data_IF_286487660680
#
_entry.id   IF_286487660680
#
_cell.length_a   1.000
_cell.length_b   1.000
_cell.length_c   1.000
_cell.angle_alpha   90.00
_cell.angle_beta   90.00
_cell.angle_gamma   90.00
#
_symmetry.space_group_name_H-M   'P 1'
#
loop_
_entity.id
_entity.type
_entity.pdbx_description
1 polymer ?
#
# COMPACT_ATOMS: atom_id res chain seq x y z
N UNK A 1 -17.75 0.35 -0.01
CA UNK A 1 -16.32 0.38 0.76
C UNK A 1 -16.14 1.38 1.68
N UNK A 2 -16.29 2.75 0.54
CA UNK A 2 -15.71 3.84 1.31
C UNK A 2 -17.07 4.84 1.95
N UNK A 3 -18.17 4.31 2.02
CA UNK A 3 -19.67 4.74 2.34
C UNK A 3 -19.74 4.00 3.76
N UNK A 4 -19.08 2.53 4.11
CA UNK A 4 -19.26 2.00 5.62
C UNK A 4 -18.02 2.81 6.06
N UNK A 5 -17.14 3.36 5.84
CA UNK A 5 -16.08 4.08 6.61
C UNK A 5 -16.84 4.77 7.76
N UNK A 6 -16.03 4.88 9.37
CA UNK A 6 -16.17 5.31 10.26
C UNK A 6 -16.22 6.99 9.98
N UNK A 7 -16.75 7.73 10.68
CA UNK A 7 -16.20 9.06 10.19
C UNK A 7 -15.44 9.78 11.45
N UNK A 8 -15.43 9.28 12.59
CA UNK A 8 -14.28 9.21 13.45
C UNK A 8 -14.21 8.48 14.19
N UNK A 9 -12.76 8.61 15.27
CA UNK A 9 -12.34 7.22 16.23
C UNK A 9 -12.41 7.74 17.33
N UNK A 10 -12.56 6.86 18.32
CA UNK A 10 -12.40 7.16 20.24
C UNK A 10 -10.80 7.64 20.29
N UNK A 11 -9.99 6.93 19.50
CA UNK A 11 -8.52 7.03 19.67
C UNK A 11 -7.73 6.40 18.14
N UNK A 12 -6.24 6.59 18.65
CA UNK A 12 -5.91 5.88 17.25
C UNK A 12 -5.92 4.18 17.73
N UNK A 13 -6.09 3.74 18.52
CA UNK A 13 -5.98 2.11 18.17
C UNK A 13 -7.17 1.94 17.90
N UNK A 14 -8.50 2.48 18.11
CA UNK A 14 -9.62 2.35 17.14
C UNK A 14 -9.54 2.24 15.81
N UNK A 15 -8.77 3.09 15.53
CA UNK A 15 -8.34 3.69 13.63
C UNK A 15 -7.66 1.84 13.43
N UNK A 16 -6.58 1.65 13.87
CA UNK A 16 -5.78 0.73 13.72
C UNK A 16 -6.78 -0.64 14.37
N UNK A 17 -7.52 -0.86 15.08
CA UNK A 17 -8.38 -1.97 14.78
C UNK A 17 -9.35 -2.24 13.84
N UNK A 18 -9.26 -1.06 12.98
CA UNK A 18 -10.57 -0.70 12.31
C UNK A 18 -9.89 -1.14 10.80
N UNK A 19 -9.28 -0.80 10.49
CA UNK A 19 -7.77 -1.76 9.25
C UNK A 19 -7.54 -2.96 9.20
N UNK A 20 -7.19 -3.61 10.44
CA UNK A 20 -7.29 -5.39 11.16
C UNK A 20 -8.57 -5.90 10.63
N UNK A 21 -9.65 -5.36 11.45
CA UNK A 21 -10.88 -6.00 11.20
C UNK A 21 -11.89 -6.01 10.07
N UNK A 22 -11.68 -4.69 9.02
CA UNK A 22 -11.87 -4.86 8.09
C UNK A 22 -11.67 -5.45 6.89
N UNK A 23 -9.90 -5.91 7.31
CA UNK A 23 -9.14 -6.73 6.00
C UNK A 23 -8.62 -5.93 5.12
N UNK A 24 -8.34 -4.78 5.39
CA UNK A 24 -7.59 -3.41 4.60
C UNK A 24 -6.26 -3.73 4.83
N UNK A 25 -5.85 -4.27 6.13
CA UNK A 25 -4.24 -4.17 6.25
C UNK A 25 -4.14 -5.41 7.46
N UNK A 26 -3.52 -6.72 7.30
CA UNK A 26 -3.89 -7.61 8.17
C UNK A 26 -2.60 -7.39 8.84
N UNK A 27 -1.34 -7.02 8.42
CA UNK A 27 0.06 -7.15 9.20
C UNK A 27 -0.50 -5.49 10.11
N UNK A 28 -0.20 -5.86 11.51
CA UNK A 28 -0.79 -5.24 12.62
C UNK A 28 0.98 -4.61 12.82
N UNK A 29 1.74 -4.83 12.43
CA UNK A 29 3.20 -3.88 12.62
C UNK A 29 3.16 -2.83 12.09
N UNK A 30 2.68 -3.41 10.08
CA UNK A 30 2.53 -2.16 9.54
C UNK A 30 1.65 -0.97 9.63
N UNK A 31 -0.24 -1.77 10.47
CA UNK A 31 -0.92 -1.08 10.50
C UNK A 31 -0.42 0.18 11.88
N UNK A 32 0.12 -0.46 12.75
CA UNK A 32 0.28 0.78 14.11
C UNK A 32 1.54 1.65 13.56
N UNK A 33 1.64 1.61 12.47
CA UNK A 33 3.19 2.68 11.81
C UNK A 33 2.35 3.43 10.66
N UNK A 34 1.32 3.00 10.39
CA UNK A 34 0.63 3.46 8.73
C UNK A 34 -0.59 4.65 9.06
N UNK A 35 -1.26 3.92 10.04
CA UNK A 35 -2.43 4.57 9.82
C UNK A 35 -2.81 5.27 11.00
N UNK A 36 -1.87 5.54 12.18
CA UNK A 36 -2.15 7.01 12.89
C UNK A 36 -1.53 8.32 11.77
N UNK A 37 -1.23 8.03 11.03
CA UNK A 37 -0.80 9.18 9.91
C UNK A 37 -1.96 9.78 9.10
N UNK A 38 -3.00 8.75 9.12
CA UNK A 38 -4.46 8.69 8.11
C UNK A 38 -5.69 9.68 9.05
N UNK A 39 -5.17 9.61 10.48
CA UNK A 39 -6.49 10.32 11.29
C UNK A 39 -5.40 11.61 12.35
N UNK A 40 -6.43 12.76 12.13
CA UNK A 40 -5.68 13.66 12.95
C UNK A 40 -6.76 14.07 14.34
N UNK A 41 -6.76 14.11 15.09
CA UNK A 41 -7.26 14.80 16.73
C UNK A 41 -7.69 16.30 16.30
N UNK A 42 -9.30 16.41 15.93
CA UNK A 42 -9.71 17.33 16.52
C UNK A 42 -10.05 17.54 17.62
N UNK A 43 -9.61 18.90 17.92
CA UNK A 43 -9.69 19.51 19.18
C UNK A 43 -11.72 20.11 19.16
N UNK A 44 -11.96 20.58 18.44
CA UNK A 44 -13.30 20.88 19.16
C UNK A 44 -14.34 19.28 19.46
N UNK A 45 -13.96 18.37 18.45
CA UNK A 45 -15.16 17.39 19.52
C UNK A 45 -14.25 16.22 19.95
N UNK A 46 -13.06 16.38 20.75
CA UNK A 46 -12.67 15.29 20.88
C UNK A 46 -11.94 13.96 20.55
N UNK A 47 -12.18 13.91 19.25
CA UNK A 47 -11.75 12.47 18.21
C UNK A 47 -11.49 12.84 17.41
N UNK A 48 -10.68 11.38 16.74
CA UNK A 48 -10.31 11.09 15.14
C UNK A 48 -10.49 11.11 14.38
N UNK A 49 -10.59 12.28 12.97
CA UNK A 49 -11.30 12.16 12.07
C UNK A 49 -10.19 12.16 10.81
N UNK A 50 -10.66 11.49 9.57
CA UNK A 50 -9.83 11.18 8.58
C UNK A 50 -8.74 12.37 8.49
N UNK A 51 -7.95 12.15 7.82
CA UNK A 51 -7.11 13.46 7.51
C UNK A 51 -7.67 14.06 6.01
N UNK A 52 -7.79 13.33 4.92
CA UNK A 52 -7.97 13.26 3.69
C UNK A 52 -9.88 12.84 3.35
N UNK A 53 -10.47 13.81 2.83
CA UNK A 53 -11.88 13.46 2.27
C UNK A 53 -12.11 12.73 1.23
N UNK A 54 -11.72 12.02 1.02
CA UNK A 54 -11.65 10.83 -0.37
C UNK A 54 -12.77 11.52 -1.09
N UNK A 55 -14.16 11.46 -0.46
CA UNK A 55 -15.06 11.35 -1.36
C UNK A 55 -15.55 12.94 -1.95
N UNK A 56 -14.89 13.91 -1.66
CA UNK A 56 -14.64 15.18 -2.09
C UNK A 56 -13.80 14.91 -3.63
N UNK A 57 -12.64 13.99 -3.48
CA UNK A 57 -11.97 13.56 -4.92
C UNK A 57 -12.78 12.95 -6.11
N UNK A 58 -14.23 12.65 -5.65
CA UNK A 58 -14.71 11.46 -6.54
C UNK A 58 -15.22 12.04 -7.92
N UNK A 59 -15.28 12.97 -8.35
CA UNK A 59 -15.21 14.06 -9.81
C UNK A 59 -14.41 13.46 -10.43
N UNK A 60 -12.81 13.41 -9.60
CA UNK A 60 -11.44 13.08 -10.76
C UNK A 60 -11.77 11.80 -10.64
N UNK A 61 -12.52 10.44 -10.53
CA UNK A 61 -11.61 9.10 -10.17
C UNK A 61 -12.07 8.55 -11.89
N UNK A 62 -13.29 8.80 -12.32
CA UNK A 62 -13.72 8.65 -14.11
C UNK A 62 -11.90 8.93 -14.52
N UNK A 63 -11.30 10.28 -14.23
CA UNK A 63 -10.80 10.45 -15.23
C UNK A 63 -8.77 9.51 -14.92
N UNK A 64 -9.19 9.79 -13.30
CA UNK A 64 -7.64 8.68 -13.13
C UNK A 64 -7.55 7.36 -13.77
N UNK A 65 -9.25 6.59 -14.10
CA UNK A 65 -8.90 5.04 -14.65
C UNK A 65 -9.40 5.23 -16.47
N UNK A 66 -9.90 6.42 -16.49
CA UNK A 66 -10.04 6.09 -18.32
C UNK A 66 -8.88 5.97 -18.72
N UNK A 67 -8.57 4.90 -19.37
CA UNK A 67 -7.30 4.57 -20.57
C UNK A 67 -6.37 3.95 -19.71
N UNK A 68 -6.82 3.76 -18.18
CA UNK A 68 -5.01 3.31 -17.54
C UNK A 68 -4.49 2.20 -18.21
N UNK A 69 -5.59 1.08 -18.64
CA UNK A 69 -5.12 -0.07 -19.05
C UNK A 69 -4.10 0.33 -20.58
N UNK A 70 -4.41 1.17 -21.76
CA UNK A 70 -4.04 1.70 -22.52
C UNK A 70 -2.66 2.33 -22.46
N UNK A 71 -2.53 3.26 -21.75
CA UNK A 71 -1.50 4.12 -21.18
C UNK A 71 -0.37 3.34 -20.62
N UNK A 72 -0.78 1.95 -19.73
CA UNK A 72 -0.05 1.64 -18.82
C UNK A 72 0.61 0.38 -20.03
N UNK A 73 -0.17 -0.09 -21.07
CA UNK A 73 0.72 -1.05 -21.79
C UNK A 73 1.73 -0.31 -23.44
N UNK A 74 1.08 1.29 -23.78
CA UNK A 74 1.64 2.00 -24.27
C UNK A 74 3.12 2.28 -24.40
N UNK A 75 3.76 2.49 -23.21
CA UNK A 75 4.80 3.34 -22.60
C UNK A 75 5.59 2.21 -23.08
N UNK A 76 7.28 2.34 -23.28
CA UNK A 76 8.12 1.74 -24.20
C UNK A 76 8.59 1.33 -22.90
N UNK A 77 9.06 1.43 -21.69
CA UNK A 77 10.15 1.17 -20.63
C UNK A 77 9.57 -0.01 -19.86
N UNK A 78 10.57 -0.98 -19.41
CA UNK A 78 10.00 -2.46 -18.85
C UNK A 78 9.14 -1.18 -17.46
N UNK A 79 7.75 -2.27 -17.22
CA UNK A 79 6.98 -2.71 -16.50
C UNK A 79 6.30 -3.35 -15.45
N UNK A 80 5.89 -3.33 -14.39
CA UNK A 80 5.64 -4.16 -13.40
C UNK A 80 4.10 -4.33 -13.24
N UNK A 81 3.44 -5.13 -13.41
CA UNK A 81 1.77 -4.96 -12.14
C UNK A 81 1.80 -6.07 -11.37
N UNK A 82 1.51 -5.24 -10.44
CA UNK A 82 1.54 -5.95 -8.96
C UNK A 82 -0.15 -6.34 -8.65
N UNK A 83 -0.11 -7.75 -8.52
CA UNK A 83 -2.37 -7.41 -8.61
C UNK A 83 -2.42 -8.52 -7.26
N UNK A 84 -3.37 -8.69 -6.07
CA UNK A 84 -3.76 -9.66 -5.12
C UNK A 84 -4.44 -10.38 -5.67
N UNK A 85 -4.59 -11.59 -5.54
CA UNK A 85 -5.39 -12.46 -5.73
C UNK A 85 -4.88 -13.90 -7.23
N UNK A 86 -6.09 -14.62 -7.21
CA UNK A 86 -5.87 -15.29 -8.44
C UNK A 86 -5.08 -15.22 -9.79
N UNK A 87 -5.54 -14.11 -10.21
CA UNK A 87 -5.16 -14.16 -11.66
C UNK A 87 -3.62 -12.70 -11.54
N UNK A 88 -2.70 -13.78 -12.53
CA UNK A 88 -0.91 -13.35 -12.28
C UNK A 88 -0.42 -12.01 -12.48
N UNK A 89 0.91 -12.34 -11.89
CA UNK A 89 2.11 -12.30 -12.47
C UNK A 89 3.21 -12.68 -11.26
N UNK A 90 2.96 -11.96 -9.89
CA UNK A 90 3.49 -12.69 -8.86
C UNK A 90 2.00 -12.44 -7.56
N UNK A 91 2.10 -13.69 -7.43
CA UNK A 91 0.83 -14.03 -6.48
C UNK A 91 1.04 -14.14 -4.94
N UNK A 92 0.83 -13.34 -4.38
CA UNK A 92 0.29 -12.43 -2.92
C UNK A 92 -0.93 -13.54 -2.53
N UNK A 93 -0.53 -14.66 -1.41
CA UNK A 93 -1.11 -15.68 -0.96
C UNK A 93 -1.47 -15.09 0.60
N UNK A 94 -3.06 -14.41 0.50
CA UNK A 94 -3.22 -14.18 2.11
C UNK A 94 -3.23 -12.60 2.37
N UNK A 95 -2.70 -11.68 1.47
CA UNK A 95 -2.95 -10.29 1.32
C UNK A 95 -4.48 -9.79 1.07
N UNK A 96 -4.87 -8.88 1.84
CA UNK A 96 -6.18 -7.83 1.25
C UNK A 96 -5.31 -6.91 0.47
N UNK A 97 -6.18 -5.93 0.92
CA UNK A 97 -6.48 -4.96 -0.06
C UNK A 97 -4.75 -3.96 -0.11
N UNK A 98 -3.94 -4.18 0.42
CA UNK A 98 -2.43 -3.27 0.76
C UNK A 98 -1.51 -4.17 0.95
N UNK A 99 -1.51 -4.88 -0.41
CA UNK A 99 0.09 -6.04 -0.40
C UNK A 99 1.38 -5.88 0.13
N UNK A 100 1.69 -4.23 0.29
CA UNK A 100 3.42 -3.98 0.39
C UNK A 100 3.28 -3.61 1.99
N UNK A 101 2.40 -3.86 2.49
CA UNK A 101 1.79 -3.48 4.28
C UNK A 101 1.58 -4.79 4.55
N UNK A 102 0.88 -5.83 3.97
CA UNK A 102 0.77 -7.27 4.53
C UNK A 102 1.98 -8.13 4.26
N UNK A 103 2.44 -7.91 3.10
CA UNK A 103 4.07 -8.82 2.84
C UNK A 103 4.99 -8.02 2.57
N UNK A 104 5.65 -7.23 2.88
CA UNK A 104 6.54 -6.21 2.47
C UNK A 104 7.56 -6.84 1.77
N UNK A 105 8.02 -7.98 2.54
CA UNK A 105 9.30 -8.67 2.49
C UNK A 105 9.15 -9.09 0.95
N UNK A 106 8.55 -10.09 0.79
CA UNK A 106 7.96 -10.49 -0.64
C UNK A 106 7.36 -9.54 -1.63
N UNK A 107 7.01 -8.44 -1.33
CA UNK A 107 6.60 -7.05 -2.27
C UNK A 107 8.23 -6.99 -2.77
N UNK A 108 8.97 -6.30 -1.65
CA UNK A 108 10.23 -6.20 -1.74
C UNK A 108 10.98 -7.27 -2.60
N UNK A 109 11.12 -8.04 -3.12
CA UNK A 109 11.85 -9.53 -3.25
C UNK A 109 11.61 -9.33 -5.04
N UNK A 110 9.85 -9.05 -5.01
CA UNK A 110 9.32 -8.69 -6.84
C UNK A 110 10.12 -7.89 -7.15
N UNK A 111 9.80 -6.80 -6.75
CA UNK A 111 10.61 -5.50 -7.05
C UNK A 111 12.26 -5.86 -7.41
N UNK A 112 13.09 -5.95 -6.23
CA UNK A 112 14.38 -6.75 -6.62
C UNK A 112 14.29 -7.28 -7.60
N UNK A 113 14.00 -8.30 -8.20
CA UNK A 113 13.76 -9.26 -9.01
C UNK A 113 13.54 -8.27 -10.44
N UNK A 114 12.21 -8.09 -10.35
CA UNK A 114 12.44 -6.59 -11.47
C UNK A 114 13.25 -6.36 -12.17
N UNK A 115 13.46 -5.61 -11.06
CA UNK A 115 14.59 -4.39 -11.25
C UNK A 115 16.19 -4.67 -11.59
N UNK A 116 16.19 -5.72 -10.72
CA UNK A 116 18.00 -6.94 -11.50
C UNK A 116 17.52 -7.27 -12.36
N UNK A 117 16.62 -7.88 -13.00
CA UNK A 117 16.36 -8.63 -14.54
C UNK A 117 16.38 -7.01 -15.44
N UNK A 118 16.24 -5.96 -14.71
CA UNK A 118 16.03 -4.84 -16.38
C UNK A 118 17.52 -4.34 -16.24
N UNK A 119 18.13 -4.71 -15.25
CA UNK A 119 19.54 -3.63 -15.31
C UNK A 119 19.24 -2.31 -14.47
N UNK A 120 18.42 -2.06 -13.45
CA UNK A 120 18.21 -1.09 -13.22
C UNK A 120 18.95 -0.50 -12.12
N UNK A 121 19.52 -1.89 -11.36
CA UNK A 121 19.95 -1.72 -10.07
C UNK A 121 21.43 -1.37 -10.24
N UNK A 122 22.04 -0.35 -9.70
CA UNK A 122 23.45 -0.62 -9.35
C UNK A 122 24.12 -1.75 -8.65
N UNK A 123 24.85 -2.64 -9.39
CA UNK A 123 25.76 -4.09 -8.53
C UNK A 123 26.39 -3.70 -7.16
N UNK A 124 26.69 -2.31 -7.19
CA UNK A 124 27.59 -1.66 -6.12
C UNK A 124 26.46 -1.30 -4.87
N UNK A 125 25.22 -1.04 -4.92
CA UNK A 125 24.00 -1.00 -4.36
C UNK A 125 23.48 -1.90 -3.80
N UNK A 126 23.30 -2.95 -4.56
CA UNK A 126 23.14 -4.68 -4.24
C UNK A 126 24.03 -5.20 -3.01
N UNK A 127 25.18 -5.17 -3.48
CA UNK A 127 26.10 -5.33 -2.76
C UNK A 127 26.23 -4.81 -0.84
N UNK A 128 25.93 -3.95 -0.81
CA UNK A 128 26.05 -2.87 -0.07
C UNK A 128 24.61 -3.20 1.17
N UNK A 129 23.50 -3.14 0.69
CA UNK A 129 22.22 -3.75 0.62
C UNK A 129 22.26 -5.28 1.44
N UNK A 130 23.14 -6.39 0.98
CA UNK A 130 23.27 -7.64 1.25
C UNK A 130 24.06 -7.45 2.37
N UNK A 131 25.27 -6.50 2.86
CA UNK A 131 25.65 -6.83 3.94
C UNK A 131 25.30 -6.45 4.86
N UNK A 132 24.09 -5.18 4.76
CA UNK A 132 23.54 -4.40 6.26
C UNK A 132 22.71 -5.92 6.50
N UNK A 133 22.06 -6.85 5.55
CA UNK A 133 21.07 -7.30 6.10
C UNK A 133 21.34 -9.00 6.30
N UNK A 134 22.49 -9.22 5.99
CA UNK A 134 23.03 -10.69 6.56
C UNK A 134 24.06 -10.28 7.89
N UNK A 135 23.45 -9.68 8.80
CA UNK A 135 24.23 -9.32 10.01
C UNK A 135 23.24 -9.30 11.05
N UNK A 136 21.80 -9.07 10.91
CA UNK A 136 21.09 -9.51 11.65
C UNK A 136 20.85 -11.36 12.28
#
# INVERSE_FOLDING_TARGET
MLILRPQSFPNYAGAINYYIYSGLINNLDSACLSVPSLVRLNEETSKYEWVTDLLSSRAYWESWYKDMSKKFISLSVPRLLVLAGKFQLSIFKGCGHILHEDSPLEFADVLYTFANRNKALDPEFILALKAKYTKQ
#
